data_IF_728884827501
#
_entry.id   IF_728884827501
#
_cell.length_a   1.000
_cell.length_b   1.000
_cell.length_c   1.000
_cell.angle_alpha   90.00
_cell.angle_beta   90.00
_cell.angle_gamma   90.00
#
_symmetry.space_group_name_H-M   'P 1'
#
loop_
_entity.id
_entity.type
_entity.pdbx_description
1 polymer ?
#
# COMPACT_ATOMS: atom_id res chain seq x y z
N UNK A 1 -38.13 32.90 53.74
CA UNK A 1 -37.99 33.69 52.93
C UNK A 1 -35.94 33.81 52.17
N UNK A 2 -35.36 32.33 52.18
CA UNK A 2 -34.59 32.61 52.00
C UNK A 2 -33.95 31.10 50.99
N UNK A 3 -34.58 31.00 49.74
CA UNK A 3 -34.24 29.69 48.67
C UNK A 3 -34.30 30.19 47.40
N UNK A 4 -33.71 30.85 47.09
CA UNK A 4 -33.55 31.74 45.38
C UNK A 4 -32.26 32.06 45.16
N UNK A 5 -31.13 32.02 46.21
CA UNK A 5 -30.10 32.58 46.01
C UNK A 5 -28.89 31.20 45.60
N UNK A 6 -29.04 30.01 46.00
CA UNK A 6 -28.96 28.70 45.36
C UNK A 6 -28.88 28.57 44.22
N UNK A 7 -29.81 28.73 43.49
CA UNK A 7 -30.38 28.27 42.19
C UNK A 7 -29.38 28.97 41.16
N UNK A 8 -29.24 30.10 41.10
CA UNK A 8 -28.32 31.16 40.08
C UNK A 8 -27.10 30.71 40.16
N UNK A 9 -26.54 29.72 41.56
CA UNK A 9 -25.02 29.45 41.10
C UNK A 9 -25.00 28.25 40.20
N UNK A 10 -25.99 27.29 40.85
CA UNK A 10 -26.37 26.08 39.93
C UNK A 10 -26.13 26.12 38.14
N UNK A 11 -26.65 27.11 38.02
CA UNK A 11 -27.53 27.57 36.58
C UNK A 11 -26.14 28.35 35.85
N UNK A 12 -24.97 29.27 36.53
CA UNK A 12 -24.28 29.46 35.99
C UNK A 12 -23.30 28.23 36.13
N UNK A 13 -23.00 27.79 36.95
CA UNK A 13 -22.31 26.41 36.67
C UNK A 13 -22.64 25.48 35.61
N UNK A 14 -23.72 25.01 35.55
CA UNK A 14 -23.81 24.30 34.43
C UNK A 14 -23.72 25.10 32.89
N UNK A 15 -23.98 26.34 32.70
CA UNK A 15 -23.70 27.18 31.81
C UNK A 15 -22.08 26.96 30.81
N UNK A 16 -21.35 27.38 32.72
CA UNK A 16 -20.15 27.37 32.18
C UNK A 16 -19.49 25.67 31.77
N UNK A 17 -20.56 24.53 32.32
CA UNK A 17 -19.89 23.77 31.76
C UNK A 17 -20.39 23.48 30.48
N UNK A 18 -21.10 23.82 30.29
CA UNK A 18 -21.49 23.64 28.84
C UNK A 18 -21.17 24.68 27.64
N UNK A 19 -20.66 25.40 28.45
CA UNK A 19 -19.48 26.46 27.28
C UNK A 19 -18.19 25.57 26.79
N UNK A 20 -17.79 25.34 28.05
CA UNK A 20 -16.81 24.59 28.05
C UNK A 20 -16.71 23.33 27.20
N UNK A 21 -17.80 22.66 27.35
CA UNK A 21 -17.72 21.55 26.71
C UNK A 21 -18.53 21.88 25.35
N UNK A 22 -18.72 23.37 24.95
CA UNK A 22 -19.19 23.58 23.38
C UNK A 22 -17.63 24.15 22.78
N UNK A 23 -16.87 24.28 23.38
CA UNK A 23 -15.41 24.91 22.65
C UNK A 23 -14.32 24.10 22.73
N UNK A 24 -15.01 23.24 23.59
CA UNK A 24 -12.97 21.82 23.77
C UNK A 24 -13.94 20.53 22.91
N UNK A 25 -15.10 20.41 22.53
CA UNK A 25 -15.94 19.23 21.34
C UNK A 25 -15.42 19.46 20.03
N UNK A 26 -15.69 20.64 19.22
CA UNK A 26 -14.87 20.76 18.65
C UNK A 26 -13.21 20.58 18.21
N UNK A 27 -12.43 21.02 19.41
CA UNK A 27 -10.93 20.21 19.36
C UNK A 27 -10.47 19.28 19.90
N UNK A 28 -11.64 17.93 20.21
CA UNK A 28 -11.83 17.01 20.31
C UNK A 28 -11.76 16.18 18.91
N UNK A 29 -13.07 16.78 17.95
CA UNK A 29 -13.73 15.94 16.85
C UNK A 29 -12.45 16.55 15.73
N UNK A 30 -11.60 17.30 15.81
CA UNK A 30 -11.25 17.95 14.27
C UNK A 30 -9.88 16.47 14.65
N UNK A 31 -9.74 15.27 15.01
CA UNK A 31 -8.68 14.51 14.86
C UNK A 31 -9.22 13.24 14.22
N UNK A 32 -9.79 13.59 12.87
CA UNK A 32 -10.08 13.15 11.87
C UNK A 32 -8.13 12.60 11.62
N UNK A 33 -7.47 12.33 11.89
CA UNK A 33 -6.07 11.86 11.47
C UNK A 33 -6.27 11.35 9.82
N UNK A 34 -5.29 11.37 8.76
CA UNK A 34 -5.68 10.97 7.55
C UNK A 34 -6.60 9.42 7.88
N UNK A 35 -7.47 9.34 6.81
CA UNK A 35 -8.21 8.21 6.79
C UNK A 35 -7.23 7.46 6.52
N UNK A 36 -7.06 6.51 7.35
CA UNK A 36 -6.63 5.14 7.38
C UNK A 36 -7.32 4.64 6.07
N UNK A 37 -6.14 3.79 5.16
CA UNK A 37 -7.57 2.66 3.95
C UNK A 37 -8.05 1.79 4.47
N UNK A 38 -9.08 1.74 4.27
CA UNK A 38 -10.61 0.82 5.30
C UNK A 38 -10.56 -0.18 4.54
N UNK A 39 -9.82 -1.17 4.49
CA UNK A 39 -9.50 -2.71 3.51
C UNK A 39 -8.12 -3.12 3.46
N UNK A 40 -8.30 -3.99 2.73
CA UNK A 40 -6.73 -4.76 2.39
C UNK A 40 -6.56 -3.79 0.97
N UNK A 41 -5.96 -2.47 1.04
CA UNK A 41 -5.70 -1.63 0.52
C UNK A 41 -5.12 -2.68 -1.36
N UNK A 42 -4.62 -3.59 -0.96
CA UNK A 42 -3.66 -4.70 -1.91
C UNK A 42 -4.44 -5.15 -2.63
N UNK A 43 -4.59 -4.75 -4.31
CA UNK A 43 -4.88 -6.21 -5.12
C UNK A 43 -3.36 -7.01 -5.73
N UNK A 44 -3.31 -7.72 -5.44
CA UNK A 44 -2.12 -8.49 -6.70
C UNK A 44 -2.90 -9.66 -7.22
N UNK A 45 -2.95 -9.91 -8.94
CA UNK A 45 -2.64 -10.26 -9.56
C UNK A 45 -1.65 -10.79 -10.59
N UNK A 46 -1.60 -11.69 -11.81
CA UNK A 46 -1.41 -12.08 -12.97
C UNK A 46 -2.13 -11.13 -14.23
N UNK A 47 -1.33 -10.34 -14.99
CA UNK A 47 -1.25 -9.92 -16.53
C UNK A 47 -0.46 -10.36 -16.92
N UNK A 48 -0.66 -11.13 -18.46
CA UNK A 48 -0.22 -11.11 -19.34
C UNK A 48 -0.02 -9.97 -20.56
N UNK A 49 1.25 -9.71 -20.91
CA UNK A 49 1.76 -9.02 -21.27
C UNK A 49 3.42 -9.46 -22.75
N UNK A 50 2.46 -9.41 -24.25
CA UNK A 50 3.33 -10.40 -25.03
C UNK A 50 3.85 -11.32 -24.98
N UNK A 51 2.79 -12.24 -24.44
CA UNK A 51 3.22 -13.69 -24.07
C UNK A 51 3.92 -14.17 -22.84
N UNK A 52 4.90 -13.21 -22.27
CA UNK A 52 5.12 -13.07 -20.92
C UNK A 52 4.00 -12.86 -19.69
N UNK A 53 4.07 -13.20 -18.60
CA UNK A 53 3.37 -13.20 -17.36
C UNK A 53 4.01 -12.30 -16.36
N UNK A 54 3.29 -11.68 -15.66
CA UNK A 54 3.75 -10.53 -15.09
C UNK A 54 2.83 -10.20 -13.55
N UNK A 55 3.38 -9.99 -11.96
CA UNK A 55 2.06 -10.14 -11.62
C UNK A 55 2.18 -8.19 -11.30
N UNK A 56 0.99 -8.17 -11.08
CA UNK A 56 0.74 -6.67 -10.80
C UNK A 56 0.12 -6.56 -9.62
N UNK A 57 0.30 -5.21 -8.82
CA UNK A 57 0.51 -5.32 -7.38
C UNK A 57 -0.57 -3.90 -7.51
N UNK A 58 -1.27 -3.91 -7.65
CA UNK A 58 -2.81 -2.29 -7.05
C UNK A 58 -2.85 -1.78 -5.99
N UNK A 59 -2.35 -1.00 -5.61
CA UNK A 59 -2.89 0.02 -4.51
C UNK A 59 -4.46 0.95 -4.30
N UNK A 60 -4.77 0.58 -3.86
CA UNK A 60 -6.25 1.30 -3.43
C UNK A 60 -6.11 2.05 -2.18
N UNK A 61 -6.10 3.14 -2.05
CA UNK A 61 -6.41 4.26 -1.13
C UNK A 61 -7.31 5.63 -1.02
N UNK A 62 -8.35 5.48 -0.75
CA UNK A 62 -9.15 6.42 -0.81
C UNK A 62 -8.50 8.15 -0.04
N UNK A 63 -7.79 8.84 -1.29
CA UNK A 63 -7.70 10.31 -1.64
C UNK A 63 -6.59 10.54 -0.18
N UNK A 64 -5.53 11.53 -0.55
CA UNK A 64 -4.56 11.55 0.27
C UNK A 64 -3.51 11.21 0.97
N UNK A 65 -3.98 9.66 1.00
CA UNK A 65 -2.58 9.07 1.35
C UNK A 65 -1.26 8.71 0.70
N UNK A 66 -0.44 9.19 0.78
CA UNK A 66 0.81 8.78 0.20
C UNK A 66 1.30 7.22 -0.19
N UNK A 67 2.12 6.57 -1.12
CA UNK A 67 2.16 5.47 -0.88
C UNK A 67 3.58 4.83 -0.44
N UNK A 68 3.31 3.73 0.38
CA UNK A 68 3.51 2.93 1.52
C UNK A 68 5.23 3.02 0.23
N UNK A 69 6.35 2.34 0.94
CA UNK A 69 7.57 1.87 0.56
C UNK A 69 7.18 0.01 0.93
N UNK A 70 7.10 -0.41 -0.39
CA UNK A 70 6.72 -1.66 -0.76
C UNK A 70 8.34 -2.76 -1.17
N UNK A 71 8.01 -3.76 -0.78
CA UNK A 71 8.51 -4.53 -0.64
C UNK A 71 8.33 -5.86 -1.00
N UNK A 72 8.93 -6.81 -1.65
CA UNK A 72 8.21 -8.47 -1.91
C UNK A 72 9.04 -9.08 -1.93
N UNK A 73 8.94 -10.23 -1.26
CA UNK A 73 9.58 -11.83 -1.15
C UNK A 73 8.64 -12.90 -1.96
N UNK A 74 9.27 -13.21 -3.13
CA UNK A 74 8.64 -14.39 -4.05
C UNK A 74 8.66 -15.76 -3.58
N UNK A 75 7.76 -17.05 -3.02
CA UNK A 75 8.13 -18.02 -3.15
C UNK A 75 7.24 -19.11 -3.76
N UNK A 76 8.31 -19.38 -4.74
CA UNK A 76 8.52 -20.01 -5.51
C UNK A 76 7.52 -21.81 -5.57
N UNK A 77 6.43 -22.37 -6.18
CA UNK A 77 5.95 -23.57 -5.85
C UNK A 77 6.92 -25.02 -4.99
N UNK A 78 8.13 -25.12 -5.72
CA UNK A 78 8.56 -25.64 -4.68
C UNK A 78 8.94 -24.96 -3.21
N UNK A 79 8.18 -23.98 -2.63
CA UNK A 79 8.63 -23.63 -1.84
C UNK A 79 9.74 -22.40 -1.59
N UNK A 80 10.97 -22.61 -2.30
CA UNK A 80 11.75 -21.30 -1.82
C UNK A 80 11.40 -19.90 -2.06
N UNK A 81 12.20 -19.13 -1.19
CA UNK A 81 11.97 -17.45 -1.40
C UNK A 81 12.97 -17.08 -2.11
N UNK A 82 12.69 -15.97 -2.90
CA UNK A 82 13.41 -15.15 -3.67
C UNK A 82 13.52 -13.87 -3.52
N UNK A 83 14.41 -12.91 -3.10
CA UNK A 83 14.54 -11.43 -2.84
C UNK A 83 13.80 -10.98 -4.22
N UNK A 84 12.95 -10.15 -4.32
CA UNK A 84 12.76 -9.18 -5.31
C UNK A 84 13.25 -7.02 -5.06
N UNK A 85 14.17 -7.16 -5.90
CA UNK A 85 14.81 -6.25 -6.35
C UNK A 85 14.14 -5.04 -6.18
N UNK A 86 14.20 -4.02 -6.25
CA UNK A 86 13.74 -2.43 -6.43
C UNK A 86 14.29 -1.81 -8.53
N UNK A 87 13.21 -1.67 -9.23
CA UNK A 87 13.53 -1.23 -10.47
C UNK A 87 13.41 0.29 -10.59
N UNK A 88 13.02 1.01 -11.46
CA UNK A 88 12.72 2.42 -11.34
C UNK A 88 11.33 2.22 -10.38
N UNK A 89 11.61 3.09 -9.03
CA UNK A 89 10.47 3.13 -8.43
C UNK A 89 10.11 4.81 -8.18
N UNK A 90 8.54 5.68 -8.69
CA UNK A 90 8.28 6.73 -8.98
C UNK A 90 7.84 6.54 -7.79
N UNK A 91 7.49 8.07 -6.90
CA UNK A 91 6.80 8.67 -5.97
C UNK A 91 4.97 8.28 -6.61
N UNK A 92 4.18 8.28 -5.93
CA UNK A 92 2.77 8.14 -5.86
C UNK A 92 2.48 9.71 -5.73
N UNK A 93 1.59 10.33 -7.39
CA UNK A 93 1.23 12.07 -7.06
C UNK A 93 0.01 11.67 -7.79
N UNK A 94 -1.09 11.99 -7.09
CA UNK A 94 -2.35 12.21 -7.31
C UNK A 94 -3.02 11.01 -8.18
N UNK A 95 -2.93 9.83 -7.68
CA UNK A 95 -3.75 8.18 -8.04
C UNK A 95 -2.14 7.62 -9.56
N UNK A 96 -1.55 8.67 -9.53
CA UNK A 96 -0.64 7.57 -10.86
C UNK A 96 0.77 6.81 -9.83
N UNK A 97 1.02 6.34 -10.58
CA UNK A 97 1.78 5.17 -9.95
C UNK A 97 1.75 4.12 -8.65
N UNK A 98 0.32 4.04 -8.60
CA UNK A 98 -0.02 3.25 -7.75
C UNK A 98 -0.42 1.73 -8.02
N UNK A 99 0.40 1.28 -9.09
CA UNK A 99 0.57 0.13 -9.41
C UNK A 99 1.69 -0.50 -9.50
N UNK A 100 2.53 -1.97 -8.93
CA UNK A 100 3.76 -1.96 -9.13
C UNK A 100 3.35 -3.54 -9.82
N UNK A 101 4.24 -3.96 -10.84
CA UNK A 101 4.80 -4.95 -11.71
C UNK A 101 6.08 -5.70 -11.10
N UNK A 102 5.23 -6.68 -10.83
CA UNK A 102 6.80 -7.57 -10.38
C UNK A 102 7.41 -8.51 -11.44
N UNK A 103 8.26 -8.26 -11.97
CA UNK A 103 9.10 -9.31 -13.20
C UNK A 103 10.39 -9.90 -12.52
N UNK A 104 10.27 -11.03 -13.74
CA UNK A 104 11.16 -12.00 -13.55
C UNK A 104 12.80 -10.74 -15.27
N UNK A 105 13.61 -11.09 -14.21
CA UNK A 105 14.68 -10.53 -15.04
C UNK A 105 16.33 -10.85 -14.79
N UNK A 106 17.03 -11.56 -15.85
CA UNK A 106 18.18 -11.91 -14.82
C UNK A 106 19.23 -11.00 -15.50
N UNK A 107 19.82 -9.98 -14.87
CA UNK A 107 21.05 -9.02 -15.43
C UNK A 107 22.64 -9.88 -15.44
N UNK A 108 23.31 -9.36 -16.58
CA UNK A 108 24.18 -10.68 -16.57
C UNK A 108 25.04 -10.22 -15.46
N UNK A 109 25.35 -9.58 -14.65
CA UNK A 109 26.26 -9.39 -13.49
C UNK A 109 25.64 -10.24 -11.93
N UNK A 110 26.51 -10.87 -11.49
CA UNK A 110 26.66 -11.65 -10.45
C UNK A 110 26.43 -11.13 -9.11
N UNK A 111 25.36 -11.67 -8.47
CA UNK A 111 24.59 -11.78 -7.51
C UNK A 111 23.29 -10.33 -7.48
N UNK A 112 23.17 -10.23 -8.61
CA UNK A 112 21.75 -9.44 -8.79
C UNK A 112 20.32 -9.95 -8.91
N UNK A 113 19.30 -9.89 -8.24
CA UNK A 113 18.12 -10.85 -7.85
C UNK A 113 17.62 -10.72 -9.22
N UNK A 114 16.93 -11.89 -9.42
CA UNK A 114 16.10 -12.72 -10.69
C UNK A 114 15.49 -11.99 -10.56
N UNK A 115 14.13 -11.34 -9.71
CA UNK A 115 12.98 -10.52 -9.62
C UNK A 115 12.76 -9.25 -9.07
N UNK A 116 12.28 -8.41 -9.98
CA UNK A 116 12.38 -6.84 -9.78
C UNK A 116 10.98 -6.51 -9.73
N UNK A 117 10.84 -5.37 -8.98
CA UNK A 117 9.54 -4.68 -8.56
C UNK A 117 9.68 -3.26 -9.28
N UNK A 118 8.94 -2.73 -10.05
CA UNK A 118 8.88 -1.55 -10.64
C UNK A 118 7.20 -0.54 -10.70
N UNK A 119 7.11 0.45 -10.08
CA UNK A 119 5.73 1.09 -10.89
C UNK A 119 5.86 2.19 -12.40
N UNK A 120 6.86 2.19 -12.18
CA UNK A 120 7.19 2.48 -13.71
C UNK A 120 6.95 1.51 -15.00
N UNK A 121 5.70 2.20 -15.66
CA UNK A 121 4.69 0.93 -17.09
C UNK A 121 6.11 0.74 -17.76
N UNK A 122 6.90 1.84 -18.27
CA UNK A 122 7.59 1.95 -19.86
C UNK A 122 9.07 0.75 -19.48
N UNK A 123 9.03 0.41 -17.88
CA UNK A 123 10.48 -0.68 -18.11
C UNK A 123 9.43 -2.53 -17.97
N UNK A 124 8.16 -2.25 -18.25
CA UNK A 124 7.34 -3.56 -18.44
C UNK A 124 6.82 -3.11 -20.18
N UNK A 125 6.18 -2.33 -20.29
CA UNK A 125 5.56 -1.99 -21.79
C UNK A 125 6.58 -1.30 -22.78
N UNK A 126 7.33 -1.18 -22.62
CA UNK A 126 8.64 -0.86 -23.68
C UNK A 126 9.94 -1.33 -23.73
N UNK A 127 10.46 -1.08 -24.55
CA UNK A 127 12.07 -1.26 -24.74
C UNK A 127 12.89 -0.31 -24.15
N UNK A 128 12.60 0.87 -23.67
CA UNK A 128 13.54 2.08 -23.61
C UNK A 128 14.25 1.94 -22.31
N UNK A 129 13.90 0.61 -20.95
CA UNK A 129 14.76 0.58 -19.79
C UNK A 129 15.59 -1.09 -19.84
N UNK A 130 14.91 -1.79 -20.58
CA UNK A 130 15.08 -3.68 -20.95
C UNK A 130 15.00 -4.08 -22.00
N UNK A 131 15.28 -5.02 -22.54
CA UNK A 131 15.47 -5.76 -23.92
C UNK A 131 13.86 -6.22 -23.96
N UNK A 132 13.80 -7.02 -22.38
CA UNK A 132 12.82 -8.29 -22.73
C UNK A 132 12.75 -8.54 -21.10
N UNK A 133 11.64 -8.63 -20.39
CA UNK A 133 11.64 -9.42 -19.95
C UNK A 133 11.40 -10.98 -19.77
N UNK A 134 11.59 -11.43 -18.98
CA UNK A 134 11.16 -13.09 -18.65
C UNK A 134 10.35 -13.86 -18.42
N UNK A 135 9.87 -14.89 -18.35
CA UNK A 135 9.05 -15.84 -18.01
C UNK A 135 9.42 -16.45 -16.88
N UNK A 136 8.23 -16.02 -15.49
CA UNK A 136 8.24 -16.92 -14.24
C UNK A 136 8.83 -18.74 -14.71
N UNK A 137 9.74 -18.56 -13.97
CA UNK A 137 9.96 -20.41 -13.68
C UNK A 137 10.51 -21.28 -12.07
N UNK A 138 9.70 -21.87 -11.70
CA UNK A 138 8.53 -22.80 -12.78
C UNK A 138 7.29 -22.13 -12.68
N UNK A 139 6.21 -22.48 -13.63
CA UNK A 139 5.23 -22.37 -13.73
C UNK A 139 4.84 -23.39 -12.21
N UNK A 140 3.34 -22.49 -12.10
CA UNK A 140 2.67 -22.52 -10.76
C UNK A 140 1.76 -21.61 -10.31
N UNK A 141 1.68 -22.58 -8.86
CA UNK A 141 1.12 -21.11 -7.73
C UNK A 141 2.27 -21.01 -7.16
N UNK A 142 2.46 -19.64 -7.34
CA UNK A 142 3.47 -18.69 -6.28
C UNK A 142 2.79 -17.82 -5.46
N UNK A 143 3.68 -17.81 -4.33
CA UNK A 143 3.02 -16.76 -3.10
C UNK A 143 3.98 -15.53 -3.37
N UNK A 144 3.03 -14.23 -3.14
CA UNK A 144 3.68 -13.29 -2.96
C UNK A 144 3.58 -12.38 -1.60
N UNK A 145 4.49 -12.29 -0.91
CA UNK A 145 4.65 -11.83 0.84
C UNK A 145 5.41 -10.39 0.36
N UNK A 146 3.93 -9.62 0.47
CA UNK A 146 4.47 -8.04 0.68
C UNK A 146 4.63 -7.77 1.83
N UNK A 147 5.29 -6.78 1.93
CA UNK A 147 5.49 -5.84 3.15
C UNK A 147 5.30 -4.41 2.79
N UNK A 148 5.07 -3.24 3.46
CA UNK A 148 5.07 -2.11 3.56
C UNK A 148 5.54 -1.54 4.40
N UNK A 149 5.67 0.15 4.49
CA UNK A 149 6.49 1.06 5.06
C UNK A 149 5.84 2.09 5.03
N UNK A 150 4.84 2.59 5.97
CA UNK A 150 4.12 4.08 5.63
C UNK A 150 3.35 4.58 7.14
N UNK A 151 2.69 5.28 7.05
CA UNK A 151 1.38 5.64 7.76
C UNK A 151 0.93 4.41 8.69
N UNK A 152 0.91 3.54 8.10
CA UNK A 152 0.69 2.23 8.66
C UNK A 152 1.80 1.12 7.62
N UNK A 153 2.26 0.66 8.37
CA UNK A 153 3.11 -0.58 8.07
C UNK A 153 2.27 -1.65 8.60
N UNK A 154 2.82 -2.89 7.10
CA UNK A 154 1.99 -3.75 7.26
C UNK A 154 2.83 -5.15 6.34
N UNK A 155 2.07 -6.76 6.89
CA UNK A 155 2.57 -7.53 5.79
C UNK A 155 1.20 -8.08 5.42
N UNK A 156 1.22 -8.92 3.93
CA UNK A 156 0.20 -9.47 3.58
C UNK A 156 0.82 -10.53 2.23
N UNK A 157 -0.06 -11.92 2.35
CA UNK A 157 0.84 -13.04 1.10
C UNK A 157 -0.58 -13.10 0.56
N UNK A 158 0.10 -12.98 -0.85
CA UNK A 158 -0.96 -13.78 -1.97
C UNK A 158 -0.30 -14.92 -2.88
N UNK A 159 -1.55 -15.72 -2.94
CA UNK A 159 -1.14 -16.54 -4.02
C UNK A 159 -1.52 -16.19 -5.40
N UNK A 160 -0.80 -16.49 -6.47
CA UNK A 160 -0.98 -16.38 -7.30
C UNK A 160 -0.47 -17.18 -8.21
N UNK A 161 -1.39 -17.81 -9.95
CA UNK A 161 -1.14 -19.02 -10.63
C UNK A 161 -0.23 -18.26 -11.71
N UNK A 162 0.71 -18.77 -12.49
CA UNK A 162 1.67 -18.40 -13.39
C UNK A 162 1.82 -19.66 -13.84
N UNK A 163 1.62 -19.46 -15.44
CA UNK A 163 2.12 -20.27 -16.07
C UNK A 163 0.72 -21.15 -16.69
N UNK A 164 0.23 -21.36 -17.66
CA UNK A 164 -0.86 -21.88 -18.27
C UNK A 164 -0.61 -22.85 -19.04
#
# INVERSE_FOLDING_TARGET
>A
MVLIESSWRFILLVAFISAIVLMVFPLLTVFEGPTACTGSPWKVDTVNIDGTQVIRVAYTCDEGGGCPTLRAVLIDPEGHPHEVGEGVVQECAGRQNTTWYIFQYTRPEAGTPRFWITNEPAMIFSDDYIPAIEGFEPPGLWVVDLSWEGEESGQMSYAVKIGV
#
